data_IF_052711763230
#
_entry.id   IF_052711763230
#
_cell.length_a   1.000
_cell.length_b   1.000
_cell.length_c   1.000
_cell.angle_alpha   90.00
_cell.angle_beta   90.00
_cell.angle_gamma   90.00
#
_symmetry.space_group_name_H-M   'P 1'
#
loop_
_entity.id
_entity.type
_entity.pdbx_description
1 polymer ?
#
# COMPACT_ATOMS: atom_id res chain seq x y z
N UNK A 1 -7.59 -21.46 -3.52
CA UNK A 1 -6.71 -22.70 -3.20
C UNK A 1 -5.97 -22.36 -2.17
N UNK A 2 -4.56 -21.45 -2.86
CA UNK A 2 -4.11 -21.24 -2.01
C UNK A 2 -4.10 -21.01 -0.76
N UNK A 3 -5.33 -20.14 -0.26
CA UNK A 3 -5.36 -20.10 0.99
C UNK A 3 -6.19 -20.82 2.08
N UNK A 4 -6.92 -21.87 1.35
CA UNK A 4 -7.06 -23.27 1.68
C UNK A 4 -6.51 -24.13 1.76
N UNK A 5 -5.53 -24.44 1.03
CA UNK A 5 -4.93 -25.37 0.61
C UNK A 5 -2.83 -25.31 0.96
N UNK A 6 -2.47 -23.61 1.07
CA UNK A 6 -1.20 -23.70 1.37
C UNK A 6 -0.30 -23.82 0.30
N UNK A 7 1.19 -23.29 0.00
CA UNK A 7 2.10 -24.02 -0.50
C UNK A 7 2.60 -25.12 -0.91
N UNK A 8 2.07 -25.99 -0.23
CA UNK A 8 2.60 -27.56 0.09
C UNK A 8 1.58 -28.49 -1.57
N UNK A 9 0.40 -27.91 -1.03
CA UNK A 9 -0.76 -28.08 -2.30
C UNK A 9 -0.44 -27.55 -3.58
N UNK A 10 0.36 -26.25 -4.08
CA UNK A 10 0.27 -25.62 -5.05
C UNK A 10 1.54 -26.38 -6.42
N UNK A 11 0.58 -26.74 -7.52
CA UNK A 11 1.52 -27.38 -8.70
C UNK A 11 0.85 -26.74 -9.99
N UNK A 12 1.93 -26.66 -11.04
CA UNK A 12 1.51 -26.09 -11.60
C UNK A 12 -0.33 -27.04 -12.67
N UNK A 13 -0.26 -27.96 -12.52
CA UNK A 13 -1.46 -28.86 -13.22
C UNK A 13 -2.17 -28.49 -12.03
N UNK A 14 -2.22 -28.21 -10.73
CA UNK A 14 -3.53 -28.04 -10.04
C UNK A 14 -3.73 -26.50 -9.78
N UNK A 15 -3.16 -25.33 -10.74
CA UNK A 15 -3.49 -23.98 -11.32
C UNK A 15 -4.09 -23.89 -12.33
N UNK A 16 -3.14 -25.12 -13.51
CA UNK A 16 -3.46 -24.81 -14.49
C UNK A 16 -5.22 -25.61 -14.64
N UNK A 17 -6.07 -26.07 -13.91
CA UNK A 17 -7.17 -27.25 -13.19
C UNK A 17 -8.03 -26.13 -12.76
N UNK A 18 -7.11 -25.26 -11.93
CA UNK A 18 -8.55 -23.99 -11.91
C UNK A 18 -8.49 -23.15 -12.81
N UNK A 19 -7.61 -22.68 -13.24
CA UNK A 19 -7.90 -21.53 -14.70
C UNK A 19 -8.33 -22.29 -15.79
N UNK A 20 -9.19 -23.43 -15.74
CA UNK A 20 -9.53 -23.82 -16.89
C UNK A 20 -8.77 -24.20 -18.34
N UNK A 21 -7.28 -23.86 -17.84
CA UNK A 21 -6.03 -23.96 -18.74
C UNK A 21 -5.13 -25.63 -19.22
N UNK A 22 -4.70 -25.60 -20.34
CA UNK A 22 -3.68 -26.79 -20.01
C UNK A 22 -2.51 -26.28 -19.03
N UNK A 23 -1.74 -27.61 -18.51
CA UNK A 23 -0.72 -27.06 -17.96
C UNK A 23 0.43 -27.21 -18.52
N UNK A 24 0.72 -27.19 -20.07
CA UNK A 24 1.16 -26.38 -21.13
C UNK A 24 1.36 -25.41 -20.92
N UNK A 25 -0.05 -24.51 -21.33
CA UNK A 25 0.18 -23.66 -21.21
C UNK A 25 0.88 -22.68 -20.22
N UNK A 26 0.73 -23.19 -18.89
CA UNK A 26 1.53 -22.66 -17.80
C UNK A 26 2.84 -22.83 -17.61
N UNK A 27 3.36 -24.06 -18.40
CA UNK A 27 5.01 -24.16 -18.42
C UNK A 27 5.71 -23.07 -19.18
N UNK A 28 4.67 -22.51 -20.24
CA UNK A 28 5.36 -21.28 -21.57
C UNK A 28 4.92 -19.85 -20.57
N UNK A 29 4.31 -19.44 -19.42
CA UNK A 29 4.65 -18.40 -18.48
C UNK A 29 5.75 -18.81 -17.13
N UNK A 30 5.27 -19.87 -16.38
CA UNK A 30 6.03 -20.01 -15.63
C UNK A 30 7.05 -21.36 -15.72
N UNK A 31 8.47 -21.17 -15.94
CA UNK A 31 9.26 -22.12 -16.08
C UNK A 31 9.07 -23.49 -15.09
N UNK A 32 9.14 -23.03 -13.83
CA UNK A 32 8.92 -23.58 -12.32
C UNK A 32 7.91 -23.44 -11.36
N UNK A 33 7.59 -25.08 -10.62
CA UNK A 33 6.95 -24.24 -9.28
C UNK A 33 7.51 -23.01 -8.69
N UNK A 34 8.60 -22.46 -9.00
CA UNK A 34 9.20 -21.76 -7.83
C UNK A 34 8.69 -20.21 -8.52
N UNK A 35 9.21 -20.36 -10.17
CA UNK A 35 8.41 -19.48 -11.02
C UNK A 35 7.12 -18.60 -10.70
N UNK A 36 6.26 -19.73 -10.43
CA UNK A 36 5.06 -18.93 -9.99
C UNK A 36 4.75 -19.19 -8.79
N UNK A 37 5.73 -19.07 -7.51
CA UNK A 37 5.55 -18.32 -6.37
C UNK A 37 6.11 -17.89 -5.98
N UNK A 38 7.34 -17.17 -6.91
CA UNK A 38 8.08 -15.87 -7.21
C UNK A 38 6.70 -14.58 -7.71
N UNK A 39 6.48 -15.01 -8.49
CA UNK A 39 5.21 -14.16 -9.13
C UNK A 39 4.27 -13.96 -8.48
N UNK A 40 3.57 -15.43 -7.69
CA UNK A 40 2.24 -15.29 -7.14
C UNK A 40 2.41 -13.98 -5.39
N UNK A 41 3.69 -14.25 -4.85
CA UNK A 41 4.06 -13.61 -3.92
C UNK A 41 4.64 -11.99 -4.01
N UNK A 42 5.08 -11.61 -5.63
CA UNK A 42 5.01 -10.30 -5.99
C UNK A 42 3.86 -9.87 -6.91
N UNK A 43 2.79 -10.46 -6.70
CA UNK A 43 1.41 -9.94 -7.05
C UNK A 43 0.82 -9.57 -5.30
N UNK A 44 0.81 -10.57 -4.54
CA UNK A 44 0.59 -10.11 -3.13
C UNK A 44 1.16 -8.78 -2.63
N UNK A 45 2.28 -8.60 -2.46
CA UNK A 45 3.34 -7.46 -2.14
C UNK A 45 2.62 -5.96 -2.92
N UNK A 46 2.64 -6.09 -4.46
CA UNK A 46 2.36 -5.26 -5.75
C UNK A 46 0.98 -4.67 -5.01
N UNK A 47 0.12 -5.44 -4.90
CA UNK A 47 -1.50 -5.57 -4.45
C UNK A 47 -1.37 -4.45 -3.15
N UNK A 48 -0.71 -4.11 -2.07
CA UNK A 48 -0.46 -3.31 -0.88
C UNK A 48 0.00 -2.58 -1.56
N UNK A 49 0.69 -2.10 -2.75
CA UNK A 49 1.25 -0.32 -2.94
C UNK A 49 0.07 0.07 -3.82
N UNK A 50 -0.86 -0.36 -4.40
CA UNK A 50 -1.63 0.29 -5.49
C UNK A 50 -2.68 0.85 -4.52
N UNK A 51 -2.90 0.60 -3.64
CA UNK A 51 -4.50 0.73 -2.46
C UNK A 51 -4.33 1.92 -1.96
N UNK A 52 -3.02 2.00 -1.40
CA UNK A 52 -2.59 3.35 -0.61
C UNK A 52 -2.70 4.94 -1.19
N UNK A 53 -1.59 4.74 -2.10
CA UNK A 53 -1.85 5.74 -2.83
C UNK A 53 -2.98 6.68 -2.80
N UNK A 54 -3.68 6.54 -3.75
CA UNK A 54 -4.96 6.89 -4.27
C UNK A 54 -6.06 7.45 -3.48
N UNK A 55 -6.15 6.72 -2.23
CA UNK A 55 -6.96 6.76 -1.26
C UNK A 55 -6.47 7.81 -0.17
N UNK A 56 -5.37 8.27 0.26
CA UNK A 56 -4.51 8.86 1.29
C UNK A 56 -4.45 9.97 0.33
N UNK A 57 -3.92 10.36 -1.03
CA UNK A 57 -4.42 11.53 -2.19
C UNK A 57 -5.60 12.23 -1.89
N UNK A 58 -6.48 11.31 -1.68
CA UNK A 58 -8.10 11.70 -2.03
C UNK A 58 -8.42 12.13 -0.54
N UNK A 59 -8.14 11.53 0.73
CA UNK A 59 -7.86 12.35 2.39
C UNK A 59 -7.54 13.60 2.25
N UNK A 60 -6.52 13.73 1.54
CA UNK A 60 -5.49 15.20 1.36
C UNK A 60 -6.47 15.98 0.94
N UNK A 61 -6.93 15.94 -0.58
CA UNK A 61 -7.50 16.83 -1.24
C UNK A 61 -8.91 17.27 -0.24
N UNK A 62 -9.59 16.08 0.18
CA UNK A 62 -10.93 16.59 1.25
C UNK A 62 -10.31 17.44 2.05
N UNK A 63 -9.22 17.07 3.04
CA UNK A 63 -8.48 18.24 4.16
C UNK A 63 -8.15 19.57 3.87
N UNK A 64 -7.65 19.59 2.93
CA UNK A 64 -7.58 21.25 1.52
C UNK A 64 -8.47 21.43 1.08
N UNK A 65 -9.66 21.05 0.87
CA UNK A 65 -11.04 21.30 0.65
C UNK A 65 -12.04 21.94 1.26
N UNK A 66 -11.89 21.92 2.67
CA UNK A 66 -12.73 22.05 4.25
C UNK A 66 -13.02 23.97 3.53
N UNK A 67 -14.04 24.86 3.26
CA UNK A 67 -14.25 25.80 3.04
C UNK A 67 -14.15 26.51 4.34
N UNK A 68 -13.96 27.77 4.68
CA UNK A 68 -13.90 28.47 6.24
C UNK A 68 -15.05 28.10 6.36
N UNK A 69 -15.50 28.48 7.84
CA UNK A 69 -16.95 28.25 8.52
C UNK A 69 -17.51 29.66 8.65
N UNK A 70 -18.34 30.04 6.94
CA UNK A 70 -19.26 30.72 6.88
C UNK A 70 -20.71 30.31 7.65
N UNK A 71 -21.60 30.62 8.78
CA UNK A 71 -22.68 30.12 8.94
C UNK A 71 -23.44 30.91 7.81
N UNK A 72 -25.05 29.90 7.43
CA UNK A 72 -25.18 30.52 6.38
C UNK A 72 -26.75 31.47 7.21
N UNK A 73 -27.23 32.36 6.96
CA UNK A 73 -28.56 32.57 7.73
C UNK A 73 -29.61 31.95 6.92
N UNK A 74 -31.07 32.21 7.39
CA UNK A 74 -32.13 31.64 6.71
C UNK A 74 -32.55 32.30 5.53
N UNK A 75 -32.78 31.55 4.67
CA UNK A 75 -33.64 31.79 3.05
C UNK A 75 -33.58 30.83 2.21
N UNK A 76 -35.32 30.29 2.26
CA UNK A 76 -35.58 29.95 1.35
C UNK A 76 -36.12 30.61 0.17
N UNK A 77 -37.03 30.38 -0.81
CA UNK A 77 -37.43 29.19 -1.84
C UNK A 77 -36.03 29.48 -2.94
N UNK A 78 -36.38 28.62 -4.03
CA UNK A 78 -37.10 28.10 -4.89
C UNK A 78 -36.63 27.25 -6.00
N UNK A 79 -37.39 26.73 -6.84
CA UNK A 79 -36.87 25.69 -8.01
C UNK A 79 -36.90 26.18 -9.57
N UNK A 80 -35.89 25.25 -10.29
CA UNK A 80 -36.04 25.38 -12.05
C UNK A 80 -35.00 24.50 -12.01
N UNK A 81 -35.91 23.88 -13.72
CA UNK A 81 -35.13 22.55 -14.23
C UNK A 81 -35.82 22.66 -15.36
N UNK A 82 -35.80 21.86 -16.82
CA UNK A 82 -34.15 21.86 -17.03
C UNK A 82 -33.68 22.49 -18.40
N UNK A 83 -32.56 22.14 -19.32
CA UNK A 83 -32.45 22.28 -20.43
C UNK A 83 -31.02 20.96 -20.71
N UNK A 84 -30.69 20.16 -21.42
CA UNK A 84 -30.49 20.39 -23.39
C UNK A 84 -29.18 20.75 -23.28
N UNK A 85 -28.41 20.14 -24.32
CA UNK A 85 -28.26 18.99 -24.93
C UNK A 85 -27.10 18.59 -25.65
N UNK A 86 -27.05 17.13 -26.01
CA UNK A 86 -26.46 16.16 -26.94
C UNK A 86 -25.28 16.03 -27.92
N UNK A 87 -24.80 15.21 -27.77
CA UNK A 87 -23.41 14.75 -28.79
C UNK A 87 -21.89 15.16 -28.56
N UNK A 88 -21.05 14.04 -29.07
CA UNK A 88 -21.22 12.81 -30.05
C UNK A 88 -19.80 12.83 -30.38
N UNK A 89 -19.02 11.75 -30.19
CA UNK A 89 -17.93 10.84 -30.78
C UNK A 89 -16.98 11.60 -30.23
N UNK A 90 -15.76 10.56 -30.05
CA UNK A 90 -16.01 9.13 -31.02
C UNK A 90 -14.11 8.71 -30.96
N UNK A 91 -14.11 7.69 -30.70
CA UNK A 91 -12.56 6.45 -31.14
C UNK A 91 -11.28 6.96 -31.27
N UNK A 92 -10.59 6.29 -30.83
CA UNK A 92 -9.04 6.20 -30.83
C UNK A 92 -8.03 7.02 -30.19
N UNK A 93 -6.76 6.64 -30.31
CA UNK A 93 -6.12 5.52 -30.12
C UNK A 93 -4.64 5.44 -30.34
N UNK A 94 -3.94 5.12 -29.56
CA UNK A 94 -2.38 5.66 -29.91
C UNK A 94 -1.08 5.31 -28.51
N UNK A 95 -0.81 4.67 -28.76
CA UNK A 95 0.35 4.03 -27.86
C UNK A 95 1.71 4.59 -28.25
N UNK A 96 2.43 5.38 -27.74
CA UNK A 96 3.67 6.08 -27.88
C UNK A 96 4.60 5.62 -26.60
N UNK A 97 5.82 5.08 -27.09
CA UNK A 97 7.44 4.83 -26.12
C UNK A 97 8.25 5.64 -26.14
N UNK A 98 8.52 5.88 -24.69
CA UNK A 98 9.91 6.34 -25.38
C UNK A 98 10.40 7.72 -25.27
N UNK A 99 12.06 8.04 -24.61
CA UNK A 99 12.02 9.37 -24.34
C UNK A 99 13.08 9.85 -22.84
N UNK A 100 13.85 9.31 -22.89
CA UNK A 100 15.04 9.63 -21.69
C UNK A 100 15.97 10.90 -22.33
N UNK A 101 15.81 11.54 -21.72
CA UNK A 101 16.93 12.94 -21.82
C UNK A 101 16.72 13.68 -20.54
N UNK A 102 18.50 13.63 -20.32
CA UNK A 102 18.77 14.33 -19.09
C UNK A 102 19.98 15.53 -18.97
N UNK A 103 19.79 16.02 -18.72
CA UNK A 103 21.03 17.38 -18.30
C UNK A 103 20.27 18.63 -18.36
N UNK A 104 20.69 19.29 -16.82
CA UNK A 104 20.52 20.76 -16.67
C UNK A 104 20.54 21.44 -15.28
N UNK A 105 21.97 21.71 -15.17
CA UNK A 105 22.29 22.33 -13.66
C UNK A 105 22.24 23.00 -13.65
N UNK A 106 21.24 23.90 -11.93
CA UNK A 106 22.00 25.13 -11.50
C UNK A 106 21.24 26.21 -12.14
N UNK A 107 20.60 27.20 -11.50
CA UNK A 107 21.39 28.03 -10.26
C UNK A 107 20.00 28.64 -9.30
N UNK A 108 20.53 29.33 -8.15
CA UNK A 108 19.93 30.42 -7.58
C UNK A 108 18.44 30.89 -7.52
N UNK A 109 17.85 30.96 -6.56
CA UNK A 109 16.41 31.63 -6.91
C UNK A 109 15.64 31.55 -4.97
N UNK A 110 16.47 32.58 -4.61
CA UNK A 110 15.59 32.89 -3.19
C UNK A 110 14.29 32.96 -3.23
N UNK A 111 13.42 32.68 -2.48
CA UNK A 111 11.68 33.10 -2.65
C UNK A 111 11.04 32.75 -1.27
N UNK A 112 11.17 34.12 -0.98
CA UNK A 112 10.47 34.31 0.24
C UNK A 112 9.07 33.01 0.60
N UNK A 113 8.76 32.83 2.20
CA UNK A 113 7.77 31.58 2.26
C UNK A 113 6.37 31.18 1.69
N UNK A 114 6.47 30.18 1.20
CA UNK A 114 5.56 29.68 0.59
C UNK A 114 4.41 29.00 1.81
N UNK A 115 3.17 29.50 2.07
CA UNK A 115 2.07 29.01 3.34
C UNK A 115 2.17 27.48 2.80
N UNK A 116 2.32 26.46 3.65
CA UNK A 116 2.18 24.96 3.80
C UNK A 116 0.56 24.35 3.40
N UNK A 117 0.28 24.78 1.36
CA UNK A 117 -0.76 24.26 1.12
C UNK A 117 -0.28 22.57 0.45
N UNK A 118 -1.09 21.78 1.42
CA UNK A 118 -1.21 20.88 0.86
C UNK A 118 -0.66 19.64 0.60
N UNK A 119 0.75 19.78 1.39
CA UNK A 119 1.21 18.64 1.06
C UNK A 119 0.83 17.37 2.04
N UNK A 120 1.02 16.22 1.64
CA UNK A 120 0.31 15.09 2.52
C UNK A 120 1.41 14.35 3.39
N UNK A 121 0.70 14.50 4.56
CA UNK A 121 1.81 14.61 5.90
C UNK A 121 2.06 12.86 5.74
N UNK A 122 3.24 12.73 6.03
CA UNK A 122 4.23 11.93 5.89
C UNK A 122 3.71 10.80 6.98
N UNK A 123 3.71 10.90 8.07
CA UNK A 123 2.82 9.88 9.20
C UNK A 123 1.20 9.50 8.90
N UNK A 124 1.09 10.34 8.01
CA UNK A 124 -0.45 9.86 7.53
C UNK A 124 -0.70 9.14 6.19
N UNK A 125 0.56 9.25 5.24
CA UNK A 125 1.00 8.14 4.35
C UNK A 125 1.59 7.06 5.21
N UNK A 126 2.55 7.11 6.39
CA UNK A 126 2.67 5.85 6.83
C UNK A 126 1.99 5.23 7.69
N UNK A 127 0.83 5.76 8.10
CA UNK A 127 -0.25 5.39 8.54
C UNK A 127 -0.58 4.07 7.63
N UNK A 128 -1.49 5.00 6.42
CA UNK A 128 -1.99 3.84 5.51
C UNK A 128 -1.17 2.75 5.06
N UNK A 129 -0.14 3.12 4.74
CA UNK A 129 1.01 1.86 4.01
C UNK A 129 0.84 0.81 5.25
N UNK A 130 0.82 0.97 6.09
CA UNK A 130 1.01 0.34 7.84
C UNK A 130 -0.89 -0.61 7.84
N UNK A 131 -1.69 0.13 7.51
CA UNK A 131 -2.98 -0.48 7.47
C UNK A 131 -3.54 -1.28 6.50
N UNK A 132 -2.57 -0.67 4.76
CA UNK A 132 -3.48 -1.44 3.95
C UNK A 132 -2.42 -3.33 4.08
N UNK A 133 -1.06 -2.92 5.14
CA UNK A 133 -1.03 -4.97 5.35
C UNK A 133 -1.73 -5.51 6.82
N UNK A 134 -2.28 -4.87 6.96
CA UNK A 134 -3.21 -5.83 8.35
C UNK A 134 -4.51 -6.56 7.59
N UNK A 135 -4.86 -7.77 7.99
CA UNK A 135 -5.81 -8.68 7.69
C UNK A 135 -7.06 -7.93 8.51
N UNK A 136 -7.45 -6.34 7.88
CA UNK A 136 -8.56 -6.29 8.40
C UNK A 136 -10.10 -6.28 7.31
N UNK A 137 -9.58 -6.74 6.43
CA UNK A 137 -11.05 -7.23 5.96
C UNK A 137 -10.83 -8.79 5.76
N UNK A 138 -12.14 -9.64 5.37
CA UNK A 138 -12.22 -11.01 4.46
C UNK A 138 -10.91 -11.57 3.84
N UNK A 139 -10.36 -10.76 2.43
CA UNK A 139 -10.19 -10.32 1.62
C UNK A 139 -8.54 -10.56 1.52
N UNK A 140 -8.05 -9.48 2.85
CA UNK A 140 -6.86 -9.13 3.11
C UNK A 140 -6.12 -9.91 4.15
N UNK A 141 -7.09 -10.85 5.07
CA UNK A 141 -7.26 -11.90 5.96
C UNK A 141 -6.81 -13.19 5.10
N UNK A 142 -7.38 -13.27 3.87
CA UNK A 142 -7.07 -14.52 2.85
C UNK A 142 -5.68 -14.39 2.10
N UNK A 143 -5.22 -13.55 1.83
CA UNK A 143 -3.83 -12.81 1.37
C UNK A 143 -2.88 -12.64 2.23
N UNK A 144 -3.41 -12.64 3.14
CA UNK A 144 -1.93 -12.76 4.85
C UNK A 144 -1.69 -13.88 5.03
N UNK A 145 -2.95 -14.98 4.91
CA UNK A 145 -2.82 -16.42 5.14
C UNK A 145 -2.18 -17.03 3.97
N UNK A 146 -2.01 -16.73 2.57
CA UNK A 146 -0.82 -17.13 1.77
C UNK A 146 0.45 -16.39 2.08
N UNK A 147 0.38 -15.31 2.68
CA UNK A 147 1.94 -14.89 2.84
C UNK A 147 2.35 -15.32 3.85
N UNK A 148 2.01 -15.67 4.96
CA UNK A 148 2.11 -16.18 6.52
C UNK A 148 3.04 -17.90 5.82
N UNK A 149 1.86 -18.23 5.46
CA UNK A 149 2.31 -19.67 4.74
C UNK A 149 2.75 -19.94 3.51
N UNK A 150 3.68 -19.10 3.25
CA UNK A 150 4.68 -18.57 2.06
C UNK A 150 6.09 -18.88 3.20
N UNK A 151 6.20 -18.68 4.22
CA UNK A 151 7.97 -18.64 4.82
C UNK A 151 8.23 -20.06 5.27
N UNK A 152 7.08 -21.06 5.18
CA UNK A 152 7.34 -22.16 5.94
C UNK A 152 8.72 -23.21 4.83
N UNK A 153 8.19 -22.46 3.33
CA UNK A 153 8.87 -23.41 1.81
C UNK A 153 9.69 -22.23 1.72
N UNK A 154 9.92 -20.33 1.77
CA UNK A 154 10.76 -19.49 1.86
C UNK A 154 12.10 -19.80 2.98
N UNK A 155 12.17 -20.31 3.93
CA UNK A 155 12.84 -20.69 5.60
C UNK A 155 14.11 -22.04 5.01
N UNK A 156 13.23 -22.53 3.86
CA UNK A 156 13.79 -23.91 3.62
C UNK A 156 14.60 -23.70 2.31
N UNK A 157 14.31 -22.65 1.72
CA UNK A 157 15.34 -22.73 0.36
C UNK A 157 15.46 -21.30 0.06
N UNK A 158 17.29 -21.36 -0.12
CA UNK A 158 18.15 -20.10 0.03
C UNK A 158 17.48 -19.20 -1.16
N UNK A 159 16.77 -19.52 -2.59
CA UNK A 159 16.79 -18.71 -3.54
C UNK A 159 15.13 -17.90 -2.99
N UNK A 160 14.25 -18.70 -2.50
CA UNK A 160 13.44 -17.90 -1.83
C UNK A 160 13.38 -17.18 -0.93
N UNK A 161 14.12 -17.38 0.05
CA UNK A 161 14.54 -16.85 1.11
C UNK A 161 15.62 -15.39 0.78
N UNK A 162 16.08 -15.94 0.10
CA UNK A 162 16.65 -14.27 -0.51
C UNK A 162 15.46 -13.48 -1.26
N UNK A 163 14.87 -13.61 -2.35
CA UNK A 163 13.47 -12.90 -2.53
C UNK A 163 12.42 -12.42 -1.88
N UNK A 164 12.24 -12.90 -0.80
CA UNK A 164 11.68 -12.62 0.65
C UNK A 164 12.38 -11.46 1.34
N UNK A 165 13.70 -11.50 1.67
CA UNK A 165 14.27 -10.36 2.03
C UNK A 165 14.32 -9.49 1.21
N UNK A 166 14.21 -9.61 0.03
CA UNK A 166 14.01 -8.46 -1.31
C UNK A 166 13.25 -7.54 -1.43
N UNK A 167 11.84 -8.42 -0.87
CA UNK A 167 10.40 -7.86 -0.98
C UNK A 167 10.31 -6.79 -0.02
N UNK A 168 10.79 -7.65 1.74
CA UNK A 168 10.63 -6.77 2.75
C UNK A 168 11.73 -5.99 2.89
N UNK A 169 13.02 -5.74 2.28
CA UNK A 169 13.92 -4.74 1.93
C UNK A 169 12.91 -3.32 1.15
N UNK A 170 12.67 -3.49 -0.18
CA UNK A 170 11.78 -2.71 -0.59
C UNK A 170 10.52 -2.35 0.07
N UNK A 171 9.92 -2.80 0.90
CA UNK A 171 9.01 -2.27 1.85
C UNK A 171 9.19 -1.19 2.53
N UNK A 172 10.91 -1.71 3.41
CA UNK A 172 10.69 -0.88 4.11
C UNK A 172 11.39 0.46 3.40
N UNK A 173 12.50 -0.10 2.19
CA UNK A 173 12.35 1.75 1.71
C UNK A 173 11.36 2.49 0.79
N UNK A 174 9.95 1.91 1.42
CA UNK A 174 9.18 3.25 1.04
C UNK A 174 8.68 3.41 2.11
N UNK A 175 8.35 2.49 3.00
CA UNK A 175 7.99 3.11 4.36
C UNK A 175 9.16 4.54 5.12
N UNK A 176 10.41 4.12 5.05
CA UNK A 176 11.46 5.17 5.09
C UNK A 176 11.00 6.45 4.70
N UNK A 177 10.79 6.54 3.31
CA UNK A 177 10.21 7.76 2.56
C UNK A 177 9.53 8.44 3.37
N UNK A 178 8.17 8.00 3.91
CA UNK A 178 7.08 8.69 4.60
C UNK A 178 7.39 8.67 5.88
N UNK A 179 8.64 8.30 6.59
CA UNK A 179 9.19 8.65 7.90
C UNK A 179 9.98 9.55 7.89
N UNK A 180 10.58 10.16 6.79
CA UNK A 180 11.98 10.76 6.41
C UNK A 180 10.42 12.16 6.01
N UNK A 181 9.84 12.01 5.49
CA UNK A 181 8.69 13.15 5.10
C UNK A 181 8.10 13.90 6.75
N UNK A 182 8.05 12.59 7.48
CA UNK A 182 6.99 13.03 8.58
C UNK A 182 7.99 13.90 9.58
N UNK A 183 9.79 13.32 9.53
CA UNK A 183 10.20 13.72 10.32
C UNK A 183 10.88 15.38 9.53
N UNK A 184 10.91 15.38 8.84
CA UNK A 184 10.88 16.61 7.84
C UNK A 184 9.72 17.81 8.26
N UNK A 185 8.77 17.40 8.80
CA UNK A 185 7.71 18.08 9.05
C UNK A 185 7.16 18.35 10.46
N UNK A 186 8.22 17.64 11.47
CA UNK A 186 8.24 17.79 12.78
C UNK A 186 6.96 17.06 13.37
N UNK A 187 6.33 16.07 12.24
CA UNK A 187 5.33 15.34 13.01
C UNK A 187 5.93 13.84 13.77
N UNK A 188 7.51 13.44 13.72
CA UNK A 188 8.26 11.81 14.00
C UNK A 188 9.63 12.90 15.11
N UNK A 189 10.32 12.26 15.75
CA UNK A 189 11.35 12.50 16.35
C UNK A 189 12.49 12.44 15.22
N UNK A 190 13.04 13.35 14.96
CA UNK A 190 14.63 13.55 13.52
C UNK A 190 15.66 12.32 14.80
N UNK A 191 16.04 12.25 16.20
CA UNK A 191 17.06 11.52 16.60
C UNK A 191 17.26 9.98 16.51
N UNK A 192 16.25 9.39 15.80
CA UNK A 192 16.71 8.11 14.83
C UNK A 192 16.34 8.19 13.63
N UNK A 193 17.24 7.19 12.71
CA UNK A 193 17.20 7.49 11.45
C UNK A 193 15.83 6.36 10.87
N UNK A 194 15.46 7.27 9.78
CA UNK A 194 13.81 6.68 9.22
C UNK A 194 14.10 5.67 8.82
N UNK A 195 15.13 5.22 8.62
CA UNK A 195 15.17 3.26 8.05
C UNK A 195 14.62 2.27 9.05
N UNK A 196 15.19 2.58 10.41
CA UNK A 196 15.35 2.13 11.60
C UNK A 196 14.07 1.91 12.29
N UNK A 197 13.25 2.95 12.28
CA UNK A 197 11.98 3.31 12.62
C UNK A 197 11.05 2.48 11.43
N UNK A 198 11.25 2.19 10.45
CA UNK A 198 11.00 1.94 9.01
C UNK A 198 10.34 0.15 9.43
N UNK A 199 11.82 -0.11 9.92
CA UNK A 199 12.32 -1.67 10.21
C UNK A 199 11.73 -1.84 11.63
N UNK A 200 11.35 -1.17 12.35
CA UNK A 200 10.16 -1.23 13.86
C UNK A 200 8.92 -1.34 13.33
N UNK A 201 8.49 -0.38 12.54
CA UNK A 201 7.12 -0.19 12.08
C UNK A 201 6.27 -1.43 10.95
N UNK A 202 7.34 -2.12 10.09
CA UNK A 202 7.23 -3.14 9.70
C UNK A 202 7.19 -4.90 10.45
N UNK A 203 8.06 -4.54 11.63
CA UNK A 203 8.71 -5.69 12.42
C UNK A 203 6.66 -5.49 13.25
N UNK A 204 6.60 -4.59 13.43
CA UNK A 204 5.27 -4.36 14.38
C UNK A 204 4.06 -5.39 13.81
N UNK A 205 3.64 -4.56 12.75
CA UNK A 205 2.50 -4.60 11.97
C UNK A 205 2.68 -6.38 11.36
N UNK A 206 4.19 -6.70 11.38
CA UNK A 206 4.11 -8.28 10.93
C UNK A 206 3.64 -8.72 11.88
N UNK A 207 4.26 -8.39 12.91
CA UNK A 207 3.82 -9.50 13.99
C UNK A 207 2.40 -9.55 14.30
N UNK A 208 1.30 -8.41 14.14
CA UNK A 208 0.20 -7.86 14.56
C UNK A 208 -0.56 -8.58 13.59
N UNK A 209 -0.21 -9.13 12.34
CA UNK A 209 -0.90 -9.97 10.83
C UNK A 209 -0.97 -11.59 11.86
N UNK A 210 0.40 -11.79 12.37
CA UNK A 210 0.73 -12.89 12.45
C UNK A 210 -0.77 -13.56 13.43
N UNK A 211 -0.63 -12.52 15.25
CA UNK A 211 -1.70 -12.40 15.94
C UNK A 211 -2.91 -12.77 15.26
N UNK A 212 -3.53 -11.79 14.68
CA UNK A 212 -4.62 -11.82 13.70
C UNK A 212 -5.36 -13.21 13.33
N UNK A 213 -3.85 -13.36 12.62
CA UNK A 213 -4.60 -14.74 12.00
C UNK A 213 -4.70 -15.83 13.04
N UNK A 214 -3.61 -16.21 13.94
CA UNK A 214 -4.06 -16.97 14.62
C UNK A 214 -5.97 -17.09 15.93
N UNK A 215 -5.73 -15.50 16.03
CA UNK A 215 -6.90 -15.22 17.51
C UNK A 215 -7.78 -14.10 16.69
N UNK A 216 -8.48 -14.23 15.80
CA UNK A 216 -9.12 -13.13 14.84
C UNK A 216 -9.98 -12.52 16.04
N UNK A 217 -10.39 -13.49 16.66
CA UNK A 217 -11.68 -12.96 18.40
C UNK A 217 -10.69 -11.98 19.00
N UNK A 218 -9.84 -12.40 19.17
CA UNK A 218 -8.92 -11.31 20.25
C UNK A 218 -8.22 -10.23 19.49
N UNK A 219 -8.24 -10.20 18.23
CA UNK A 219 -7.51 -9.40 17.24
C UNK A 219 -8.83 -8.69 16.36
N UNK A 220 -10.20 -8.19 16.43
CA UNK A 220 -10.68 -7.65 15.51
C UNK A 220 -10.11 -6.51 14.80
N UNK A 221 -10.76 -6.49 13.55
CA UNK A 221 -9.98 -4.81 12.50
C UNK A 221 -9.83 -3.67 13.86
N UNK A 222 -10.93 -3.33 14.76
CA UNK A 222 -10.97 -2.29 15.16
C UNK A 222 -9.97 -2.13 16.25
N UNK A 223 -9.31 -3.17 16.48
CA UNK A 223 -8.26 -3.03 17.79
C UNK A 223 -7.00 -3.71 17.13
N UNK A 224 -7.11 -3.83 15.89
CA UNK A 224 -5.58 -4.13 15.21
C UNK A 224 -5.29 -2.46 14.41
N UNK A 225 -6.45 -1.94 14.46
CA UNK A 225 -6.41 -0.31 13.72
C UNK A 225 -5.57 0.66 15.22
N UNK A 226 -6.70 0.29 16.54
CA UNK A 226 -6.28 0.64 17.58
C UNK A 226 -5.13 0.45 17.96
N UNK A 227 -4.29 -0.50 17.81
CA UNK A 227 -2.80 -1.06 18.29
C UNK A 227 -2.02 -0.61 17.42
N UNK A 228 -2.47 -0.14 15.92
CA UNK A 228 -1.17 0.59 14.83
C UNK A 228 -1.31 2.25 15.29
N UNK A 229 -2.57 2.64 15.90
CA UNK A 229 -2.88 4.24 16.16
C UNK A 229 -1.58 4.30 17.38
N UNK A 230 -2.08 3.81 18.54
CA UNK A 230 -1.29 3.94 19.62
C UNK A 230 0.23 3.77 19.51
N UNK A 231 0.55 2.39 18.72
CA UNK A 231 2.26 2.46 18.20
C UNK A 231 2.51 3.46 17.57
N UNK A 232 1.81 4.30 16.92
CA UNK A 232 2.14 5.66 16.02
C UNK A 232 2.24 7.02 16.88
N UNK A 233 1.26 7.07 17.63
CA UNK A 233 1.40 8.02 19.10
C UNK A 233 2.33 7.96 20.04
N UNK A 234 2.99 6.50 19.94
CA UNK A 234 4.44 6.51 20.67
C UNK A 234 5.48 6.53 20.26
N UNK A 235 5.33 6.57 19.23
CA UNK A 235 6.68 7.38 18.01
C UNK A 235 6.68 8.62 18.00
N UNK A 236 5.56 9.15 17.51
CA UNK A 236 5.53 10.93 18.36
C UNK A 236 5.92 10.95 19.90
N UNK A 237 5.69 10.73 20.52
CA UNK A 237 5.56 11.19 22.06
C UNK A 237 7.40 10.41 22.55
N UNK A 238 8.30 10.24 21.64
CA UNK A 238 9.65 10.07 22.00
C UNK A 238 10.87 11.21 21.88
N UNK A 239 10.71 12.30 22.49
CA UNK A 239 11.40 12.99 22.65
C UNK A 239 12.92 12.83 23.04
#
# INVERSE_FOLDING_TARGET
MLAERGFGGLTLRAVAGQMGATTGLLTHYFPSKRALVVYALDVLAQRTETRVRPAVEALGRSASGAPGSGAPGSGAPAAERPGAAVSDGGVSGGSASGGSGAGGSASGGSASGVGAGGSVSGLAMLRAVLLDVLPLEPESAASNRIWVGSWDTALADPELAAEHAERYRRSRARMAVHVAAAQAAGELPDGVPAADLAAAAQGFVLGLVVQALFAPAEYPAERQVALLDGYLDGLRARR
#
